data_IF_186474513514
#
_entry.id   IF_186474513514
#
_cell.length_a   1.000
_cell.length_b   1.000
_cell.length_c   1.000
_cell.angle_alpha   90.00
_cell.angle_beta   90.00
_cell.angle_gamma   90.00
#
_symmetry.space_group_name_H-M   'P 1'
#
loop_
_entity.id
_entity.type
_entity.pdbx_description
1 polymer ?
#
# COMPACT_ATOMS: atom_id res chain seq x y z
N UNK A 1 -17.55 -12.41 -2.52
CA UNK A 1 -17.67 -10.37 -2.62
C UNK A 1 -17.81 -9.64 -2.04
N UNK A 2 -16.36 -8.60 -1.65
CA UNK A 2 -16.56 -7.95 -0.69
C UNK A 2 -15.87 -6.71 -1.32
N UNK A 3 -16.89 -5.46 -1.97
CA UNK A 3 -16.18 -4.35 -2.48
C UNK A 3 -14.86 -3.88 -1.33
N UNK A 4 -14.06 -3.85 -2.48
CA UNK A 4 -12.78 -2.62 -1.93
C UNK A 4 -13.70 -1.44 -1.63
N UNK A 5 -14.29 -1.45 -1.22
CA UNK A 5 -14.92 0.17 -0.46
C UNK A 5 -14.38 1.24 0.26
N UNK A 6 -12.65 1.68 -0.41
CA UNK A 6 -12.41 2.48 0.17
C UNK A 6 -13.44 3.90 0.19
N UNK A 7 -13.55 3.86 1.51
CA UNK A 7 -14.61 5.18 1.41
C UNK A 7 -14.51 6.16 1.47
N UNK A 8 -16.13 6.62 0.52
CA UNK A 8 -15.96 8.53 0.23
C UNK A 8 -15.28 8.60 -0.78
N UNK A 9 -15.87 8.81 -1.91
CA UNK A 9 -16.74 9.99 -2.46
C UNK A 9 -17.08 9.27 -3.97
N UNK A 10 -18.09 9.71 -4.40
CA UNK A 10 -18.45 9.99 -5.76
C UNK A 10 -17.54 10.73 -6.74
N UNK A 11 -16.60 10.04 -6.97
CA UNK A 11 -15.62 10.84 -8.15
C UNK A 11 -15.37 9.77 -9.00
N UNK A 12 -16.28 9.85 -9.91
CA UNK A 12 -16.04 9.10 -11.34
C UNK A 12 -14.84 9.33 -12.22
N UNK A 13 -14.27 8.10 -12.41
CA UNK A 13 -12.81 7.74 -12.98
C UNK A 13 -13.02 8.73 -14.28
N UNK A 14 -12.45 9.95 -14.88
CA UNK A 14 -12.87 10.52 -15.63
C UNK A 14 -12.38 10.96 -16.94
N UNK A 15 -10.96 10.77 -16.72
CA UNK A 15 -10.09 10.86 -17.95
C UNK A 15 -8.91 9.29 -17.97
N UNK A 16 -9.08 8.26 -18.85
CA UNK A 16 -7.94 7.65 -19.19
C UNK A 16 -7.65 8.55 -20.26
N UNK A 17 -5.75 8.90 -19.98
CA UNK A 17 -5.52 9.88 -20.69
C UNK A 17 -4.60 9.36 -22.07
N UNK A 18 -4.28 8.49 -21.46
CA UNK A 18 -3.14 7.26 -23.02
C UNK A 18 -4.12 5.77 -23.14
N UNK A 19 -4.59 5.50 -24.06
CA UNK A 19 -4.38 3.53 -24.38
C UNK A 19 -4.50 3.57 -25.90
N UNK A 20 -2.97 3.15 -26.08
CA UNK A 20 -2.26 2.17 -27.33
C UNK A 20 -1.87 1.21 -27.80
N UNK A 21 -2.01 0.56 -28.16
CA UNK A 21 -1.61 -1.00 -28.68
C UNK A 21 -1.49 -1.54 -26.65
N UNK A 22 -0.70 -2.35 -26.56
CA UNK A 22 -1.12 -2.95 -25.31
C UNK A 22 -0.61 -1.69 -24.15
N UNK A 23 -0.06 -0.70 -24.29
CA UNK A 23 -0.25 0.25 -22.72
C UNK A 23 -1.53 1.08 -22.70
N UNK A 24 -1.55 1.39 -21.30
CA UNK A 24 -2.69 1.98 -20.78
C UNK A 24 -2.08 2.61 -19.49
N UNK A 25 -2.35 4.43 -19.97
CA UNK A 25 -1.94 5.32 -18.65
C UNK A 25 -3.36 5.81 -18.10
N UNK A 26 -3.43 5.79 -17.23
CA UNK A 26 -4.75 6.23 -16.57
C UNK A 26 -4.49 7.05 -15.17
N UNK A 27 -5.36 8.64 -15.22
CA UNK A 27 -5.02 9.12 -14.13
C UNK A 27 -6.83 9.26 -13.41
N UNK A 28 -6.84 9.30 -11.63
CA UNK A 28 -7.96 9.25 -11.13
C UNK A 28 -7.98 10.05 -9.72
N UNK A 29 -8.46 9.18 -9.32
CA UNK A 29 -8.82 8.99 -7.45
C UNK A 29 -7.86 7.67 -7.26
N UNK A 30 -7.35 8.17 -6.45
CA UNK A 30 -5.87 6.87 -5.98
C UNK A 30 -6.19 6.00 -5.52
N UNK A 31 -7.49 5.37 -4.85
CA UNK A 31 -8.31 4.81 -4.04
C UNK A 31 -8.89 3.89 -5.56
N UNK A 32 -9.77 4.38 -6.35
CA UNK A 32 -10.35 4.20 -7.41
C UNK A 32 -9.30 3.38 -8.65
N UNK A 33 -8.09 4.08 -8.75
CA UNK A 33 -7.33 3.83 -9.13
C UNK A 33 -6.20 2.17 -9.10
N UNK A 34 -6.43 1.97 -7.68
CA UNK A 34 -5.85 1.35 -6.89
C UNK A 34 -6.86 -0.42 -7.40
N UNK A 35 -8.58 -0.03 -7.18
CA UNK A 35 -9.03 -0.51 -7.16
C UNK A 35 -8.89 -1.29 -8.81
N UNK A 36 -9.34 -0.56 -9.17
CA UNK A 36 -9.55 -0.90 -10.84
C UNK A 36 -8.44 -1.15 -11.50
N UNK A 37 -7.23 -0.88 -10.82
CA UNK A 37 -5.97 -1.85 -10.99
C UNK A 37 -6.48 -3.60 -10.88
N UNK A 38 -6.74 -3.49 -9.62
CA UNK A 38 -6.75 -5.05 -9.23
C UNK A 38 -8.01 -5.60 -10.06
N UNK A 39 -9.02 -5.25 -10.64
CA UNK A 39 -9.85 -5.22 -11.28
C UNK A 39 -9.36 -5.50 -12.59
N UNK A 40 -9.47 -5.13 -13.16
CA UNK A 40 -8.33 -5.01 -14.95
C UNK A 40 -7.45 -6.34 -14.85
N UNK A 41 -6.94 -6.52 -13.99
CA UNK A 41 -5.77 -7.60 -13.75
C UNK A 41 -7.03 -8.76 -13.75
N UNK A 42 -7.48 -8.84 -12.61
CA UNK A 42 -8.39 -10.00 -12.64
C UNK A 42 -9.40 -10.63 -14.24
N UNK A 43 -9.93 -9.13 -14.57
CA UNK A 43 -10.34 -9.38 -16.06
C UNK A 43 -9.83 -10.07 -17.19
N UNK A 44 -8.45 -9.64 -17.05
CA UNK A 44 -7.20 -9.45 -18.52
C UNK A 44 -6.95 -11.16 -18.03
N UNK A 45 -6.38 -11.49 -16.90
CA UNK A 45 -6.56 -12.66 -16.23
C UNK A 45 -7.42 -13.89 -16.88
N UNK A 46 -8.84 -13.67 -16.66
CA UNK A 46 -9.97 -14.18 -16.88
C UNK A 46 -10.34 -14.50 -18.22
N UNK A 47 -9.90 -12.93 -19.39
CA UNK A 47 -9.83 -13.17 -20.69
C UNK A 47 -8.88 -14.06 -21.29
N UNK A 48 -7.41 -13.94 -20.64
CA UNK A 48 -6.61 -14.25 -20.96
C UNK A 48 -6.45 -15.85 -21.19
N UNK A 49 -7.45 -16.29 -20.17
CA UNK A 49 -7.25 -17.46 -19.31
C UNK A 49 -6.11 -17.83 -18.96
N UNK A 50 -5.32 -17.14 -18.28
CA UNK A 50 -4.13 -17.14 -17.74
C UNK A 50 -2.91 -17.02 -18.89
N UNK A 51 -2.58 -16.94 -19.67
CA UNK A 51 -1.84 -17.06 -21.03
C UNK A 51 -1.18 -15.87 -20.75
N UNK A 52 -1.41 -14.92 -20.46
CA UNK A 52 -0.96 -13.38 -20.55
C UNK A 52 -1.16 -12.89 -18.62
N UNK A 53 0.27 -11.94 -18.32
CA UNK A 53 0.59 -11.56 -17.03
C UNK A 53 0.25 -9.73 -17.78
N UNK A 54 0.08 -9.03 -16.55
CA UNK A 54 0.37 -7.81 -16.89
C UNK A 54 1.19 -7.05 -15.40
N UNK A 55 1.80 -6.18 -16.05
CA UNK A 55 2.63 -5.56 -15.29
C UNK A 55 2.03 -3.90 -14.91
N UNK A 56 1.85 -3.31 -13.76
CA UNK A 56 1.44 -1.45 -13.68
C UNK A 56 2.72 -1.29 -12.59
N UNK A 57 2.96 0.69 -12.23
CA UNK A 57 3.09 1.18 -11.90
C UNK A 57 1.85 2.14 -11.68
N UNK A 58 2.17 2.54 -9.77
CA UNK A 58 0.74 3.12 -9.59
C UNK A 58 1.78 4.49 -8.72
N UNK A 59 1.70 5.22 -9.08
CA UNK A 59 1.91 6.67 -8.29
C UNK A 59 0.85 7.21 -7.50
N UNK A 60 1.36 8.26 -6.18
CA UNK A 60 0.18 8.62 -5.45
C UNK A 60 1.04 10.17 -5.90
N UNK A 61 0.27 11.31 -6.65
CA UNK A 61 0.73 12.63 -6.56
C UNK A 61 0.19 13.91 -6.51
N UNK A 62 0.24 15.22 -6.01
CA UNK A 62 -0.41 16.18 -5.35
C UNK A 62 -1.03 16.55 -6.85
N UNK A 63 -2.16 17.29 -6.95
CA UNK A 63 -3.04 17.76 -7.94
C UNK A 63 -2.31 18.65 -8.86
N UNK A 64 -1.25 19.28 -8.62
CA UNK A 64 -0.54 20.15 -8.92
C UNK A 64 0.69 19.92 -9.32
N UNK A 65 1.33 18.47 -9.63
CA UNK A 65 2.57 18.22 -9.75
C UNK A 65 2.36 17.74 -11.99
N UNK A 66 3.12 17.60 -12.38
CA UNK A 66 3.09 17.76 -13.74
C UNK A 66 3.26 16.33 -14.30
N UNK A 67 1.79 16.27 -15.50
CA UNK A 67 1.66 15.17 -16.01
C UNK A 67 2.60 14.54 -16.58
N UNK A 68 3.48 14.88 -17.45
CA UNK A 68 4.35 13.99 -17.67
C UNK A 68 5.57 13.70 -17.42
N UNK A 69 5.75 14.28 -15.88
CA UNK A 69 6.82 13.46 -14.83
C UNK A 69 6.03 12.44 -14.34
N UNK A 70 4.72 12.88 -13.79
CA UNK A 70 4.06 11.25 -13.52
C UNK A 70 3.89 10.69 -14.57
N UNK A 71 3.82 10.67 -15.73
CA UNK A 71 3.69 9.36 -16.63
C UNK A 71 5.68 8.62 -16.79
N UNK A 72 6.29 9.52 -16.52
CA UNK A 72 7.96 9.29 -16.63
C UNK A 72 7.99 8.42 -15.38
N UNK A 73 7.60 8.83 -14.30
CA UNK A 73 7.89 8.03 -13.30
C UNK A 73 7.22 6.91 -13.10
N UNK A 74 5.91 6.80 -13.75
CA UNK A 74 5.38 5.70 -13.56
C UNK A 74 5.55 4.86 -14.63
N UNK A 75 6.03 5.25 -15.12
CA UNK A 75 6.50 4.46 -16.19
C UNK A 75 7.45 3.80 -16.37
N UNK A 76 9.01 4.25 -14.90
CA UNK A 76 9.99 4.02 -14.40
C UNK A 76 8.94 2.46 -13.12
N UNK A 77 8.03 2.82 -12.56
CA UNK A 77 7.82 1.65 -11.52
C UNK A 77 7.21 0.68 -12.31
N UNK A 78 6.66 0.63 -13.59
CA UNK A 78 5.83 -0.61 -14.55
C UNK A 78 7.35 -0.97 -15.02
N UNK A 79 8.47 -0.40 -15.56
CA UNK A 79 9.50 -1.12 -15.59
C UNK A 79 9.85 -2.12 -14.60
N UNK A 80 9.56 -1.48 -13.31
CA UNK A 80 10.54 -2.18 -12.13
C UNK A 80 10.04 -3.33 -11.88
N UNK A 81 8.39 -3.13 -11.95
CA UNK A 81 7.28 -4.49 -12.24
C UNK A 81 7.80 -5.64 -13.12
N UNK A 82 7.95 -4.98 -14.02
CA UNK A 82 8.90 -5.85 -14.83
C UNK A 82 9.96 -6.74 -14.74
N UNK A 83 10.52 -6.74 -13.79
CA UNK A 83 11.44 -7.46 -13.47
C UNK A 83 11.51 -8.53 -12.92
N UNK A 84 10.21 -8.52 -11.85
CA UNK A 84 9.71 -9.40 -11.26
C UNK A 84 9.77 -10.99 -12.34
N UNK A 85 10.13 -12.12 -11.49
CA UNK A 85 10.26 -13.20 -12.19
C UNK A 85 8.95 -13.70 -13.18
N UNK A 86 8.05 -13.34 -12.95
CA UNK A 86 6.56 -13.55 -13.52
C UNK A 86 6.49 -12.60 -14.31
N UNK A 87 6.67 -11.09 -14.44
CA UNK A 87 5.79 -10.20 -14.90
C UNK A 87 4.69 -10.14 -14.38
N UNK A 88 4.35 -10.32 -13.63
CA UNK A 88 2.63 -10.05 -13.17
C UNK A 88 2.55 -9.58 -11.52
N UNK A 89 3.12 -8.15 -12.09
CA UNK A 89 3.29 -7.71 -10.29
C UNK A 89 3.14 -5.91 -10.77
N UNK A 90 3.01 -4.98 -9.39
CA UNK A 90 2.75 -3.91 -9.36
C UNK A 90 3.59 -3.33 -8.72
N UNK A 91 3.96 -2.34 -8.81
CA UNK A 91 5.06 -1.30 -8.41
C UNK A 91 4.17 -0.50 -7.55
N UNK A 92 3.95 -0.21 -6.31
CA UNK A 92 3.49 0.85 -5.42
C UNK A 92 4.25 1.92 -4.42
N UNK A 93 4.13 3.01 -4.68
CA UNK A 93 4.69 3.92 -3.50
C UNK A 93 6.65 3.49 -3.44
N UNK A 94 7.53 3.78 -4.26
CA UNK A 94 9.06 3.63 -4.72
C UNK A 94 9.04 4.56 -3.69
N UNK A 95 9.69 3.90 -2.33
CA UNK A 95 10.40 4.47 -1.34
C UNK A 95 11.77 4.19 -1.54
N UNK A 96 12.79 3.95 -2.26
CA UNK A 96 13.70 3.94 -2.45
C UNK A 96 14.92 2.32 -1.99
N UNK A 97 14.02 1.89 -1.06
CA UNK A 97 14.63 0.46 -0.18
C UNK A 97 14.32 -0.50 -1.75
N UNK A 98 15.62 -1.37 -1.02
CA UNK A 98 15.22 -2.46 -2.31
C UNK A 98 15.12 -3.79 -1.64
N UNK A 99 15.22 -5.26 -2.23
CA UNK A 99 14.89 -6.30 -1.60
C UNK A 99 15.23 -7.23 -2.45
N UNK A 100 16.07 -8.33 -2.26
CA UNK A 100 16.64 -9.42 -3.68
C UNK A 100 14.87 -10.43 -3.16
N UNK A 101 14.94 -10.94 -4.59
CA UNK A 101 13.93 -11.61 -5.15
C UNK A 101 15.02 -13.29 -5.97
N UNK A 102 14.41 -14.36 -5.74
CA UNK A 102 15.28 -15.15 -6.54
C UNK A 102 14.72 -16.24 -7.69
N UNK A 103 15.18 -15.21 -8.58
CA UNK A 103 14.72 -15.56 -10.37
C UNK A 103 14.87 -17.43 -10.10
N UNK A 104 15.45 -18.33 -9.81
CA UNK A 104 15.85 -19.84 -10.05
C UNK A 104 17.40 -19.58 -10.46
N UNK A 105 18.06 -18.58 -11.28
CA UNK A 105 19.37 -18.09 -11.89
C UNK A 105 19.62 -17.16 -11.52
N UNK A 106 19.14 -16.21 -10.92
CA UNK A 106 20.37 -14.96 -10.03
C UNK A 106 19.10 -14.13 -9.05
N UNK A 107 19.79 -14.01 -8.29
CA UNK A 107 18.92 -12.75 -6.97
C UNK A 107 19.09 -11.08 -7.32
N UNK A 108 17.91 -10.78 -8.08
CA UNK A 108 17.41 -9.23 -8.80
C UNK A 108 17.47 -8.80 -7.63
N UNK A 109 17.90 -7.47 -7.89
CA UNK A 109 17.33 -6.25 -6.50
C UNK A 109 16.17 -5.86 -6.98
N UNK A 110 14.98 -5.47 -6.41
CA UNK A 110 13.95 -5.46 -6.68
C UNK A 110 13.06 -4.38 -5.42
N UNK A 111 12.56 -3.20 -5.97
CA UNK A 111 12.15 -2.14 -4.91
C UNK A 111 11.30 -2.42 -4.05
N UNK A 112 11.71 -2.17 -2.48
CA UNK A 112 10.58 -2.90 -1.76
C UNK A 112 8.72 -2.48 -1.85
N UNK A 113 8.74 -1.67 -2.69
CA UNK A 113 6.97 -0.93 -3.26
C UNK A 113 6.95 -2.27 -4.12
N UNK A 114 7.76 -2.98 -4.60
CA UNK A 114 6.83 -3.74 -6.32
C UNK A 114 6.55 -5.20 -5.17
N UNK A 115 5.00 -5.46 -5.48
CA UNK A 115 4.72 -6.90 -5.25
C UNK A 115 3.88 -7.86 -6.43
N UNK A 116 3.79 -8.82 -6.26
CA UNK A 116 2.85 -9.85 -6.99
C UNK A 116 1.70 -9.39 -6.75
N UNK A 117 1.06 -9.41 -7.35
CA UNK A 117 -0.86 -8.79 -7.63
C UNK A 117 -1.41 -9.28 -6.39
N UNK A 118 -0.79 -11.07 -6.01
CA UNK A 118 -1.38 -11.61 -5.22
C UNK A 118 -1.12 -11.22 -3.77
N UNK A 119 0.27 -10.63 -3.74
CA UNK A 119 1.14 -10.02 -2.46
C UNK A 119 0.27 -9.13 -1.99
N UNK A 120 0.02 -7.89 -3.15
CA UNK A 120 -0.76 -6.82 -2.76
C UNK A 120 -1.91 -6.88 -2.40
N UNK A 121 -3.12 -7.67 -2.88
CA UNK A 121 -3.93 -8.09 -3.01
C UNK A 121 -4.12 -8.27 -1.29
N UNK A 122 -3.72 -9.59 -0.79
CA UNK A 122 -3.95 -10.49 -0.30
C UNK A 122 -3.06 -10.01 1.19
N UNK A 123 -1.65 -9.92 1.26
CA UNK A 123 -0.82 -9.84 1.93
C UNK A 123 -0.84 -7.76 2.68
N UNK A 124 -1.20 -6.95 1.46
CA UNK A 124 -1.19 -5.68 1.76
C UNK A 124 -2.65 -5.00 2.04
N UNK A 125 -3.25 -5.19 0.97
CA UNK A 125 -4.48 -5.12 1.47
C UNK A 125 -6.02 -5.87 2.28
N UNK A 126 -5.86 -6.76 1.90
CA UNK A 126 -6.76 -7.77 2.43
C UNK A 126 -5.93 -8.02 4.02
N UNK A 127 -5.27 -8.22 4.13
CA UNK A 127 -4.43 -8.61 5.79
C UNK A 127 -4.02 -7.12 6.50
N UNK A 128 -3.26 -6.41 6.15
CA UNK A 128 -2.66 -5.29 6.62
C UNK A 128 -3.20 -3.93 6.48
N UNK A 129 -3.55 -3.88 5.36
CA UNK A 129 -4.25 -2.25 5.27
C UNK A 129 -6.18 -2.49 6.10
N UNK A 130 -6.50 -3.79 5.71
CA UNK A 130 -7.72 -3.87 6.60
C UNK A 130 -7.65 -3.77 7.92
N UNK A 131 -6.81 -4.45 8.86
CA UNK A 131 -6.37 -4.96 10.29
C UNK A 131 -5.88 -3.52 11.18
N UNK A 132 -5.25 -2.23 10.14
CA UNK A 132 -5.39 -1.00 10.41
C UNK A 132 -6.40 -0.05 10.71
N UNK A 133 -7.29 -0.39 9.37
CA UNK A 133 -8.88 0.22 9.26
C UNK A 133 -9.82 -0.17 10.40
N UNK A 134 -9.51 -1.63 10.84
CA UNK A 134 -10.45 -2.20 11.50
C UNK A 134 -10.03 -1.63 12.94
N UNK A 135 -8.93 -1.67 13.30
CA UNK A 135 -8.07 -1.22 14.59
C UNK A 135 -8.82 0.07 15.24
N UNK A 136 -8.48 0.96 14.03
CA UNK A 136 -8.12 2.70 13.87
C UNK A 136 -9.94 3.15 13.81
N UNK A 137 -10.59 2.11 13.53
CA UNK A 137 -12.13 2.91 13.25
C UNK A 137 -12.56 3.21 14.85
N UNK A 138 -12.91 4.54 14.99
CA UNK A 138 -13.35 5.15 16.55
C UNK A 138 -12.09 5.53 17.40
N UNK A 139 -10.67 5.50 16.57
CA UNK A 139 -9.73 6.08 17.58
C UNK A 139 -9.99 7.18 17.09
N UNK A 140 -9.34 8.49 17.69
CA UNK A 140 -8.90 9.76 17.77
C UNK A 140 -7.88 9.83 16.55
N UNK A 141 -7.98 10.43 15.16
CA UNK A 141 -7.13 10.20 14.20
C UNK A 141 -6.41 11.17 13.97
N UNK A 142 -5.91 11.89 15.50
CA UNK A 142 -4.62 12.71 15.28
C UNK A 142 -3.87 11.69 15.96
N UNK A 143 -4.17 11.15 17.30
CA UNK A 143 -3.20 10.04 18.15
C UNK A 143 -3.45 8.90 17.52
N UNK A 144 -4.04 8.30 16.52
CA UNK A 144 -3.60 7.10 15.37
C UNK A 144 -2.62 7.76 14.13
N UNK A 145 -2.61 8.74 13.68
CA UNK A 145 -1.90 8.99 12.66
C UNK A 145 -0.26 8.91 13.87
N UNK A 146 -0.30 9.82 14.52
CA UNK A 146 1.18 9.97 15.35
C UNK A 146 1.62 8.96 15.87
N UNK A 147 0.92 7.64 15.63
CA UNK A 147 1.45 6.23 16.16
C UNK A 147 1.83 5.50 14.74
N UNK A 148 0.90 5.59 13.58
CA UNK A 148 1.51 4.98 12.28
C UNK A 148 2.54 5.81 12.16
N UNK A 149 3.07 7.18 11.63
CA UNK A 149 4.34 7.23 11.53
C UNK A 149 5.33 7.21 12.32
N UNK A 150 5.51 7.11 13.77
CA UNK A 150 6.25 6.59 14.59
C UNK A 150 6.49 4.95 14.22
N UNK A 151 5.35 4.49 14.02
CA UNK A 151 5.52 2.42 13.44
C UNK A 151 5.80 2.86 12.51
N UNK A 152 6.03 3.34 11.44
CA UNK A 152 6.54 3.26 9.96
C UNK A 152 7.93 3.48 9.77
N UNK A 153 8.71 4.36 10.55
CA UNK A 153 10.08 4.90 11.23
C UNK A 153 10.76 3.22 11.94
N UNK A 154 9.96 2.73 12.68
CA UNK A 154 10.54 1.88 13.27
C UNK A 154 10.86 0.35 12.68
N UNK A 155 10.15 -0.09 11.58
CA UNK A 155 9.47 -0.48 10.50
C UNK A 155 10.86 -0.63 9.56
N UNK A 156 10.83 0.65 9.27
CA UNK A 156 12.45 1.03 8.04
C UNK A 156 12.83 0.35 8.97
N UNK A 157 13.64 0.39 9.94
CA UNK A 157 14.62 0.13 10.64
C UNK A 157 14.39 -1.44 11.28
N UNK A 158 13.73 -2.29 10.59
CA UNK A 158 13.25 -3.69 11.48
C UNK A 158 14.36 -4.52 11.88
N UNK A 159 15.27 -4.32 10.92
CA UNK A 159 16.44 -5.26 10.95
C UNK A 159 17.57 -5.18 12.70
N UNK A 160 17.25 -3.71 13.11
CA UNK A 160 17.43 -3.53 14.59
C UNK A 160 16.58 -4.69 15.32
N UNK A 161 17.24 -5.39 16.12
CA UNK A 161 16.68 -5.47 17.43
C UNK A 161 15.44 -4.63 18.71
N UNK A 162 16.55 -3.51 18.81
CA UNK A 162 16.23 -2.24 19.44
C UNK A 162 14.92 -1.82 18.73
N UNK A 163 15.00 -1.86 17.88
CA UNK A 163 13.24 -1.34 17.10
C UNK A 163 12.27 -2.41 17.47
N UNK A 164 12.68 -3.56 17.05
CA UNK A 164 11.30 -4.56 17.54
C UNK A 164 10.57 -4.31 19.07
N UNK A 165 12.06 -3.79 20.40
CA UNK A 165 11.33 -3.78 21.16
C UNK A 165 10.90 -2.36 21.47
N UNK A 166 11.16 -1.45 20.88
CA UNK A 166 10.37 -0.09 20.48
C UNK A 166 9.02 0.19 20.09
N UNK A 167 9.09 -0.87 18.74
CA UNK A 167 7.64 -1.09 18.09
C UNK A 167 6.11 -1.70 19.15
N UNK A 168 7.00 -3.04 20.26
CA UNK A 168 6.47 -3.63 21.02
C UNK A 168 5.93 -2.31 22.04
N UNK A 169 7.18 -1.58 22.61
CA UNK A 169 6.60 -0.43 24.00
C UNK A 169 5.39 0.66 22.72
N UNK A 170 5.70 0.92 21.89
CA UNK A 170 4.29 2.02 20.98
C UNK A 170 3.30 1.21 21.22
N UNK A 171 3.43 -0.23 21.00
CA UNK A 171 1.90 -0.91 20.53
C UNK A 171 1.23 -0.56 21.95
N UNK A 172 1.84 -1.47 22.98
CA UNK A 172 1.31 -1.20 24.40
C UNK A 172 0.65 0.13 24.91
N UNK A 173 1.35 1.15 24.41
CA UNK A 173 0.74 2.70 24.64
C UNK A 173 -0.59 2.59 24.65
N UNK A 174 -1.39 1.85 22.89
CA UNK A 174 -2.42 2.05 22.39
C UNK A 174 -3.16 0.96 23.21
N UNK A 175 -2.78 0.04 24.17
CA UNK A 175 -3.28 -0.34 25.06
C UNK A 175 -4.65 0.30 25.54
N UNK A 176 -6.40 -0.09 24.88
CA UNK A 176 -7.19 0.33 26.04
C UNK A 176 -7.58 -0.54 27.58
N UNK A 177 -7.69 0.57 28.31
CA UNK A 177 -7.93 0.17 29.78
C UNK A 177 -8.55 -0.61 30.63
N UNK A 178 -9.95 -0.32 29.40
CA UNK A 178 -11.13 -0.72 29.53
C UNK A 178 -11.47 -1.84 28.93
N UNK A 179 -12.13 -3.37 29.39
CA UNK A 179 -12.15 -4.16 28.68
C UNK A 179 -13.65 -3.73 28.05
N UNK A 180 -13.68 -4.43 26.64
CA UNK A 180 -14.84 -4.51 25.90
C UNK A 180 -14.47 -4.76 24.42
N UNK A 181 -15.00 -4.36 23.69
CA UNK A 181 -14.72 -4.38 21.85
C UNK A 181 -13.12 -3.83 21.52
N UNK A 182 -13.11 -2.71 22.27
CA UNK A 182 -11.86 -1.95 21.97
C UNK A 182 -10.48 -2.83 22.08
N UNK A 183 -10.67 -3.34 23.60
CA UNK A 183 -9.42 -4.26 23.67
C UNK A 183 -9.09 -5.41 22.98
N UNK A 184 -10.32 -6.15 22.79
CA UNK A 184 -10.37 -7.04 21.84
C UNK A 184 -9.54 -6.37 20.13
N UNK A 185 -10.58 -5.52 19.93
CA UNK A 185 -9.49 -5.18 18.49
C UNK A 185 -8.38 -4.95 18.36
N UNK A 186 -7.73 -4.47 20.05
CA UNK A 186 -6.16 -4.18 20.35
C UNK A 186 -5.21 -5.63 20.09
N UNK A 187 -5.91 -6.56 20.96
CA UNK A 187 -5.27 -8.17 21.14
C UNK A 187 -5.12 -8.36 19.83
N UNK A 188 -6.01 -8.18 18.63
CA UNK A 188 -5.85 -8.93 17.62
C UNK A 188 -4.68 -8.21 16.77
N UNK A 189 -4.85 -6.86 16.67
CA UNK A 189 -4.04 -6.05 15.99
C UNK A 189 -2.40 -6.55 16.46
N UNK A 190 -2.57 -5.99 17.92
CA UNK A 190 -1.30 -6.61 18.46
C UNK A 190 -0.51 -7.73 18.14
N UNK A 191 -1.32 -9.32 18.19
CA UNK A 191 -0.29 -10.50 18.09
C UNK A 191 -0.18 -10.42 16.29
N UNK A 192 -1.27 -9.81 15.69
CA UNK A 192 -0.94 -9.46 14.17
C UNK A 192 0.49 -9.36 14.27
N UNK A 193 1.05 -7.61 14.44
CA UNK A 193 2.04 -7.28 14.57
C UNK A 193 2.69 -7.18 14.99
N UNK A 194 2.86 -8.27 15.89
CA UNK A 194 3.89 -9.26 16.86
C UNK A 194 4.58 -10.20 15.81
N UNK A 195 3.61 -10.83 14.81
CA UNK A 195 4.44 -11.57 13.42
C UNK A 195 4.97 -11.12 12.51
N UNK A 196 4.23 -9.96 12.08
CA UNK A 196 4.47 -9.42 10.68
C UNK A 196 5.95 -8.25 11.26
N UNK A 197 6.30 -7.76 12.46
CA UNK A 197 7.36 -7.37 12.46
C UNK A 197 8.73 -8.26 12.34
N UNK A 198 8.50 -9.65 12.41
CA UNK A 198 9.70 -10.73 12.27
C UNK A 198 10.07 -11.46 11.21
N UNK A 199 8.91 -10.75 9.90
CA UNK A 199 9.56 -11.01 8.78
C UNK A 199 9.28 -9.73 7.65
N UNK A 200 10.63 -10.21 7.41
CA UNK A 200 10.95 -8.66 6.32
C UNK A 200 9.82 -8.65 5.49
N UNK A 201 9.24 -9.63 4.29
CA UNK A 201 7.84 -9.86 3.99
C UNK A 201 6.70 -8.61 4.39
N UNK A 202 6.78 -9.08 5.47
CA UNK A 202 5.59 -8.25 6.47
C UNK A 202 6.02 -7.03 6.82
N UNK A 203 7.08 -6.92 7.37
CA UNK A 203 7.54 -5.62 7.14
C UNK A 203 7.70 -4.15 5.96
N UNK A 204 7.77 -4.95 4.94
CA UNK A 204 7.46 -3.93 3.38
C UNK A 204 6.12 -4.15 3.22
N UNK A 205 5.29 -4.85 3.80
CA UNK A 205 3.53 -5.03 3.14
C UNK A 205 3.05 -3.76 4.12
N UNK A 206 3.80 -4.40 5.19
CA UNK A 206 3.30 -3.38 6.48
C UNK A 206 3.68 -1.95 6.29
N UNK A 207 4.36 -1.35 5.97
CA UNK A 207 5.20 -0.28 5.22
C UNK A 207 4.07 0.61 4.28
N UNK A 208 3.81 -0.21 3.13
CA UNK A 208 2.97 -0.05 2.25
C UNK A 208 1.68 0.52 2.39
N UNK A 209 0.94 -0.54 3.45
CA UNK A 209 -0.41 -0.22 4.61
C UNK A 209 -0.65 0.50 4.79
N UNK A 210 0.27 1.22 5.51
CA UNK A 210 0.72 2.43 6.54
C UNK A 210 0.74 3.67 6.07
N UNK A 211 1.33 3.36 4.89
CA UNK A 211 1.35 4.41 3.52
C UNK A 211 0.17 4.90 3.27
N UNK A 212 -0.66 3.69 2.39
CA UNK A 212 -1.87 3.95 2.15
C UNK A 212 -3.02 4.54 3.26
N UNK A 213 -3.08 3.84 4.40
CA UNK A 213 -3.99 3.98 5.02
C UNK A 213 -3.54 5.89 5.67
N UNK A 214 -2.22 6.37 5.48
CA UNK A 214 -1.82 7.94 5.95
C UNK A 214 -1.74 8.52 4.76
N UNK A 215 -2.27 8.06 3.81
CA UNK A 215 -3.09 8.69 2.27
C UNK A 215 -4.55 8.67 2.49
N UNK A 216 -5.29 8.21 2.76
CA UNK A 216 -7.20 8.22 3.16
C UNK A 216 -7.06 9.20 4.19
N UNK A 217 -6.41 8.95 5.06
CA UNK A 217 -6.63 10.33 6.94
C UNK A 217 -6.03 10.93 6.42
N UNK A 218 -5.04 11.19 5.46
CA UNK A 218 -4.78 12.95 5.08
C UNK A 218 -5.96 13.75 5.50
N UNK A 219 -5.85 14.76 6.11
CA UNK A 219 -6.80 15.51 6.14
C UNK A 219 -6.28 16.75 4.96
N UNK A 220 -7.46 17.24 4.64
CA UNK A 220 -6.83 18.07 3.80
C UNK A 220 -6.78 19.27 3.98
N UNK A 221 -5.91 19.72 3.95
CA UNK A 221 -5.21 20.89 4.53
C UNK A 221 -6.22 22.32 3.67
N UNK A 222 -6.74 22.76 5.26
CA UNK A 222 -7.68 23.66 5.04
C UNK A 222 -6.75 24.74 4.38
N UNK A 223 -7.86 25.18 3.04
CA UNK A 223 -6.84 26.32 1.92
C UNK A 223 -7.32 27.31 3.28
N UNK A 224 -5.79 27.63 3.60
CA UNK A 224 -6.10 29.02 3.97
C UNK A 224 -6.28 30.00 3.07
N UNK A 225 -7.54 30.65 2.28
CA UNK A 225 -7.61 31.57 1.60
C UNK A 225 -6.71 32.73 1.99
N UNK A 226 -5.80 32.76 1.87
CA UNK A 226 -4.57 34.64 1.82
C UNK A 226 -5.47 35.35 0.67
N UNK A 227 -6.38 36.25 1.40
CA UNK A 227 -7.02 37.41 1.04
C UNK A 227 -5.53 38.37 0.21
#
# INVERSE_FOLDING_TARGET
EIPLRLVGSEMCIRDSVYSGGDDVFIVGAWNDIIELSVDLRRKFEQYTQGTLSISAGIGIYDFSYPIAAIAEETGMMESESKRMPEKNAVTLLQDGEIHLVDDGDEEKEISDGTYSWKELEEGVVQEKYRALCDFFEGIDETRGMSFLYRMMELVRGHEEKINFARMMYLLSRLEPTEEGTKKEKYRQLSQKMYRWIQSDQDCRQLKTAINLYAYIHRKKGEHRDEN
#
